data_IF_096008897378
#
_entry.id   IF_096008897378
#
_cell.length_a   1.000
_cell.length_b   1.000
_cell.length_c   1.000
_cell.angle_alpha   90.00
_cell.angle_beta   90.00
_cell.angle_gamma   90.00
#
_symmetry.space_group_name_H-M   'P 1'
#
loop_
_entity.id
_entity.type
_entity.pdbx_description
1 polymer ?
#
# COMPACT_ATOMS: atom_id res chain seq x y z
N UNK A 1 -27.83 -9.39 11.41
CA UNK A 1 -27.55 -10.60 11.98
C UNK A 1 -26.81 -10.61 13.34
N UNK A 2 -27.05 -11.32 14.07
CA UNK A 2 -26.25 -11.95 15.49
C UNK A 2 -24.68 -11.87 15.54
N UNK A 3 -24.53 -10.56 16.38
CA UNK A 3 -22.55 -10.50 16.42
C UNK A 3 -21.49 -11.06 16.02
N UNK A 4 -22.03 -12.39 16.77
CA UNK A 4 -21.30 -13.27 16.29
C UNK A 4 -20.95 -14.06 15.19
N UNK A 5 -22.17 -14.26 14.55
CA UNK A 5 -22.70 -14.66 13.17
C UNK A 5 -21.63 -13.66 12.29
N UNK A 6 -21.57 -12.27 12.53
CA UNK A 6 -21.13 -11.08 11.82
C UNK A 6 -19.62 -11.97 12.10
N UNK A 7 -18.83 -11.68 13.02
CA UNK A 7 -17.72 -12.03 13.15
C UNK A 7 -16.93 -13.29 12.52
N UNK A 8 -17.83 -14.30 12.74
CA UNK A 8 -17.31 -15.49 12.05
C UNK A 8 -17.35 -15.47 10.36
N UNK A 9 -18.26 -14.68 9.60
CA UNK A 9 -18.44 -14.21 8.30
C UNK A 9 -17.08 -13.65 8.39
N UNK A 10 -16.28 -12.06 8.84
CA UNK A 10 -15.42 -11.89 8.74
C UNK A 10 -14.02 -12.26 8.66
N UNK A 11 -14.15 -13.56 9.74
CA UNK A 11 -12.83 -13.97 10.10
C UNK A 11 -13.08 -15.22 8.92
N UNK A 12 -13.57 -15.79 8.73
CA UNK A 12 -13.94 -16.86 7.24
C UNK A 12 -13.21 -16.23 6.03
N UNK A 13 -13.79 -15.08 5.46
CA UNK A 13 -13.41 -14.36 4.33
C UNK A 13 -11.95 -13.85 4.55
N UNK A 14 -11.36 -13.09 6.09
CA UNK A 14 -9.69 -12.93 6.07
C UNK A 14 -8.89 -14.32 5.80
N UNK A 15 -9.52 -15.78 6.13
CA UNK A 15 -9.08 -16.60 6.19
C UNK A 15 -8.86 -17.04 4.49
N UNK A 16 -10.12 -17.41 4.14
CA UNK A 16 -9.69 -17.08 2.80
C UNK A 16 -8.84 -16.37 1.86
N UNK A 17 -8.83 -15.34 2.40
CA UNK A 17 -7.80 -14.22 1.32
C UNK A 17 -6.47 -14.79 1.59
N UNK A 18 -6.03 -14.99 3.12
CA UNK A 18 -4.62 -15.44 3.69
C UNK A 18 -4.17 -16.73 2.72
N UNK A 19 -5.78 -17.39 2.47
CA UNK A 19 -5.01 -18.49 1.54
C UNK A 19 -5.43 -18.55 0.33
N UNK A 20 -6.07 -17.93 -0.36
CA UNK A 20 -5.85 -17.59 -1.37
C UNK A 20 -4.50 -16.69 -2.39
N UNK A 21 -4.50 -15.77 -1.37
CA UNK A 21 -2.82 -14.73 -1.80
C UNK A 21 -1.84 -15.69 -1.48
N UNK A 22 -1.59 -16.91 -0.86
CA UNK A 22 -0.98 -17.25 -0.82
C UNK A 22 -0.59 -18.77 -2.00
N UNK A 23 -1.51 -18.91 -2.40
CA UNK A 23 -1.86 -19.61 -3.71
C UNK A 23 -0.80 -18.59 -4.89
N UNK A 24 -1.17 -17.05 -4.75
CA UNK A 24 -0.40 -15.95 -5.93
C UNK A 24 0.00 -15.98 -6.06
N UNK A 25 1.36 -16.12 -4.69
CA UNK A 25 2.75 -15.37 -4.62
C UNK A 25 3.61 -16.09 -5.40
N UNK A 26 4.41 -15.80 -6.84
CA UNK A 26 5.12 -16.18 -6.74
C UNK A 26 6.70 -16.02 -5.65
N UNK A 27 7.55 -17.15 -5.39
CA UNK A 27 8.35 -16.63 -4.51
C UNK A 27 9.26 -15.31 -4.18
N UNK A 28 8.58 -14.89 -3.63
CA UNK A 28 9.26 -13.17 -3.32
C UNK A 28 10.72 -13.09 -2.52
N UNK A 29 11.59 -12.80 -2.65
CA UNK A 29 13.16 -12.92 -1.34
C UNK A 29 12.30 -11.99 -0.59
N UNK A 30 12.74 -12.42 1.02
CA UNK A 30 12.11 -11.78 2.17
C UNK A 30 12.98 -10.62 2.00
N UNK A 31 13.65 -10.25 1.26
CA UNK A 31 14.79 -9.01 1.57
C UNK A 31 13.76 -8.10 0.54
N UNK A 32 12.87 -8.00 -0.51
CA UNK A 32 12.57 -7.36 -1.05
C UNK A 32 11.28 -6.78 -0.70
N UNK A 33 10.39 -7.79 0.26
CA UNK A 33 9.42 -7.70 1.17
C UNK A 33 9.86 -6.72 2.52
N UNK A 34 10.99 -6.79 3.05
CA UNK A 34 11.48 -5.82 3.94
C UNK A 34 11.89 -4.49 3.60
N UNK A 35 12.60 -4.28 2.47
CA UNK A 35 12.46 -3.02 1.66
C UNK A 35 11.87 -1.93 1.54
N UNK A 36 10.52 -3.22 1.08
CA UNK A 36 9.17 -2.66 0.49
C UNK A 36 8.75 -1.99 2.22
N UNK A 37 8.35 -2.91 3.43
CA UNK A 37 7.73 -2.36 4.52
C UNK A 37 9.02 -1.05 5.09
N UNK A 38 10.37 -1.25 4.96
CA UNK A 38 10.85 -0.17 5.68
C UNK A 38 11.33 0.71 5.17
N UNK A 39 11.41 1.01 3.76
CA UNK A 39 11.54 2.38 3.27
C UNK A 39 10.07 3.24 2.55
N UNK A 40 9.29 2.76 2.79
CA UNK A 40 7.96 2.75 2.14
C UNK A 40 6.90 2.79 3.25
N UNK A 41 6.07 1.48 4.11
CA UNK A 41 5.05 0.82 4.84
C UNK A 41 5.34 1.89 6.27
N UNK A 42 6.92 1.88 6.62
CA UNK A 42 6.98 2.41 8.35
C UNK A 42 6.69 4.04 8.19
N UNK A 43 7.54 4.53 6.92
CA UNK A 43 6.95 6.18 7.04
C UNK A 43 5.87 6.88 7.12
N UNK A 44 4.91 5.96 6.12
CA UNK A 44 4.15 6.46 5.67
C UNK A 44 3.06 5.80 6.60
N UNK A 45 2.60 4.52 7.40
CA UNK A 45 2.16 4.55 8.82
C UNK A 45 2.39 5.47 9.74
N UNK A 46 3.53 6.09 9.91
CA UNK A 46 3.91 7.24 10.87
C UNK A 46 3.21 8.50 10.55
N UNK A 47 3.44 8.76 9.59
CA UNK A 47 2.91 9.94 9.23
C UNK A 47 1.33 10.14 8.84
N UNK A 48 0.87 8.76 8.54
CA UNK A 48 -1.25 8.93 9.05
C UNK A 48 -1.23 8.86 10.57
N UNK A 49 -0.32 8.33 11.44
CA UNK A 49 -0.69 8.06 12.83
C UNK A 49 -0.19 9.69 13.16
N UNK A 50 0.73 10.51 12.88
CA UNK A 50 0.46 12.00 13.17
C UNK A 50 -0.54 12.92 12.54
N UNK A 51 -1.01 12.45 11.32
CA UNK A 51 -2.29 13.39 10.79
C UNK A 51 -3.55 12.63 11.79
N UNK A 52 -4.01 11.53 12.05
CA UNK A 52 -4.63 11.35 12.81
C UNK A 52 -4.90 11.70 14.20
N UNK A 53 -3.60 11.53 15.18
CA UNK A 53 -3.52 12.03 15.68
C UNK A 53 -3.64 13.93 16.33
N UNK A 54 -3.22 14.32 15.29
CA UNK A 54 -3.44 15.76 15.15
C UNK A 54 -4.26 16.27 14.91
N UNK A 55 -5.54 15.71 14.23
CA UNK A 55 -7.31 15.82 13.45
C UNK A 55 -7.84 15.75 15.25
N UNK A 56 -7.08 14.69 15.53
CA UNK A 56 -8.47 14.20 16.99
C UNK A 56 -8.37 14.85 17.96
N UNK A 57 -6.71 15.65 18.29
CA UNK A 57 -6.67 16.65 18.93
C UNK A 57 -7.48 18.77 19.15
N UNK A 58 -7.24 18.32 17.99
CA UNK A 58 -7.36 19.57 16.97
C UNK A 58 -8.81 20.12 16.68
N UNK A 59 -9.67 18.84 16.25
CA UNK A 59 -11.09 19.14 15.71
C UNK A 59 -11.99 18.38 16.99
N UNK A 60 -12.89 18.97 17.95
CA UNK A 60 -14.05 18.46 19.09
C UNK A 60 -15.44 17.93 18.41
N UNK A 61 -15.35 18.73 17.13
CA UNK A 61 -16.59 18.25 16.14
C UNK A 61 -16.61 17.13 15.64
N UNK A 62 -17.05 16.08 16.38
CA UNK A 62 -17.16 15.14 15.64
C UNK A 62 -18.05 14.74 13.97
N UNK A 63 -18.67 15.85 13.44
CA UNK A 63 -18.73 15.68 11.96
C UNK A 63 -17.53 16.51 11.06
N UNK A 64 -17.11 17.46 12.00
CA UNK A 64 -15.78 18.07 11.16
C UNK A 64 -14.74 16.83 10.98
N UNK A 65 -14.53 16.43 12.26
CA UNK A 65 -13.53 15.54 12.28
C UNK A 65 -13.57 14.59 11.69
N UNK A 66 -14.84 13.71 11.39
CA UNK A 66 -14.99 12.96 10.54
C UNK A 66 -14.59 13.43 8.85
N UNK A 67 -14.68 14.05 8.41
CA UNK A 67 -14.83 14.84 6.94
C UNK A 67 -13.45 15.49 6.46
N UNK A 68 -12.48 16.00 7.99
CA UNK A 68 -11.37 15.73 7.91
C UNK A 68 -10.34 14.86 7.97
N UNK A 69 -10.99 13.91 8.51
CA UNK A 69 -10.36 12.37 8.20
C UNK A 69 -10.48 11.62 7.50
N UNK A 70 -11.56 11.98 6.65
CA UNK A 70 -11.90 11.13 5.05
C UNK A 70 -11.01 11.94 3.63
N UNK A 71 -10.70 13.47 4.23
CA UNK A 71 -9.85 14.03 3.24
C UNK A 71 -8.56 13.92 3.05
N UNK A 72 -7.80 14.02 4.26
CA UNK A 72 -6.63 13.54 4.95
C UNK A 72 -6.40 12.00 4.09
N UNK A 73 -7.01 10.83 4.33
CA UNK A 73 -7.34 9.69 4.20
C UNK A 73 -7.12 9.45 2.44
N UNK A 74 -7.69 10.57 1.64
CA UNK A 74 -7.82 10.72 0.33
C UNK A 74 -6.37 11.16 -0.05
N UNK A 75 -6.08 12.35 0.63
CA UNK A 75 -4.83 13.03 0.04
C UNK A 75 -3.62 11.75 0.47
N UNK A 76 -3.52 10.85 1.53
CA UNK A 76 -2.73 9.83 1.65
C UNK A 76 -2.61 9.07 0.51
N UNK A 77 -4.13 8.63 0.39
CA UNK A 77 -4.29 7.47 -0.75
C UNK A 77 -3.71 7.97 -2.37
N UNK A 78 -3.92 9.20 -2.87
CA UNK A 78 -3.49 9.74 -3.59
C UNK A 78 -1.79 9.67 -4.24
N UNK A 79 -1.26 10.07 -2.97
CA UNK A 79 0.27 9.97 -2.34
C UNK A 79 0.79 8.55 -2.96
N UNK A 80 0.22 7.61 -1.95
CA UNK A 80 0.58 6.59 -2.05
C UNK A 80 0.39 6.11 -3.89
N UNK A 81 -0.53 6.27 -4.50
CA UNK A 81 -0.74 6.05 -5.77
C UNK A 81 -0.14 6.29 -6.68
N UNK A 82 0.45 7.94 -6.48
CA UNK A 82 1.52 8.18 -6.78
C UNK A 82 3.01 8.03 -7.22
N UNK A 83 3.16 7.96 -5.69
CA UNK A 83 4.49 7.22 -5.24
C UNK A 83 4.98 5.67 -6.01
N UNK A 84 3.13 4.78 -5.95
CA UNK A 84 3.41 3.74 -6.78
C UNK A 84 3.77 3.39 -7.90
N UNK A 85 3.09 4.20 -8.62
CA UNK A 85 2.70 4.61 -9.85
C UNK A 85 3.93 5.16 -10.78
N UNK A 86 4.89 6.32 -9.78
CA UNK A 86 6.39 6.66 -10.13
C UNK A 86 7.49 5.45 -9.35
N UNK A 87 7.04 4.51 -8.75
CA UNK A 87 8.21 3.76 -8.53
C UNK A 87 8.04 2.17 -9.90
N UNK A 88 6.90 2.21 -10.54
CA UNK A 88 6.86 1.10 -11.05
C UNK A 88 7.12 1.72 -12.89
N UNK A 89 6.98 2.86 -13.08
CA UNK A 89 8.04 3.28 -14.45
C UNK A 89 9.36 3.41 -14.65
N UNK A 90 10.01 3.56 -13.20
CA UNK A 90 12.20 3.99 -13.41
C UNK A 90 12.43 2.14 -13.87
N UNK A 91 11.52 0.99 -13.65
CA UNK A 91 12.50 -0.34 -14.01
C UNK A 91 12.11 -0.48 -15.56
N UNK A 92 11.28 -0.32 -16.56
CA UNK A 92 11.23 -0.80 -17.62
C UNK A 92 12.11 0.11 -18.50
N UNK A 93 12.65 1.02 -18.05
CA UNK A 93 13.83 1.68 -18.74
C UNK A 93 15.12 0.90 -18.94
N UNK A 94 15.95 0.26 -18.09
CA UNK A 94 17.57 -0.17 -17.72
C UNK A 94 17.47 -1.74 -18.81
N UNK A 95 16.20 -2.46 -18.80
CA UNK A 95 15.85 -3.48 -19.06
C UNK A 95 16.06 -3.58 -20.80
N UNK A 96 15.69 -2.85 -21.22
CA UNK A 96 14.86 -2.12 -22.80
C UNK A 96 16.26 -1.69 -23.61
N UNK A 97 17.13 -1.11 -22.71
CA UNK A 97 18.84 -0.26 -22.75
C UNK A 97 19.20 -1.30 -23.46
N UNK A 98 19.62 -2.39 -22.49
CA UNK A 98 20.05 -3.98 -22.56
C UNK A 98 19.74 -4.74 -23.49
N UNK A 99 18.61 -4.54 -24.13
CA UNK A 99 18.14 -5.34 -24.97
C UNK A 99 18.51 -4.82 -26.46
N UNK A 100 18.62 -3.25 -26.05
CA UNK A 100 18.67 -2.24 -27.69
C UNK A 100 20.13 -2.45 -28.08
N UNK A 101 21.20 -2.43 -26.73
CA UNK A 101 22.47 -2.34 -26.95
C UNK A 101 22.89 -3.93 -27.24
N UNK A 102 21.91 -4.70 -26.62
CA UNK A 102 22.60 -6.21 -27.31
C UNK A 102 22.03 -6.21 -28.78
N UNK A 103 21.19 -6.32 -29.40
CA UNK A 103 20.54 -5.91 -30.54
C UNK A 103 21.70 -4.96 -31.40
N UNK A 104 21.86 -3.91 -31.63
CA UNK A 104 23.00 -3.22 -31.76
C UNK A 104 24.75 -4.12 -31.98
N UNK A 105 25.17 -4.50 -31.33
CA UNK A 105 26.36 -5.42 -31.53
C UNK A 105 26.35 -6.63 -32.32
N UNK A 106 25.11 -6.69 -32.45
CA UNK A 106 24.73 -8.45 -33.08
C UNK A 106 24.36 -7.99 -35.10
N UNK A 107 24.52 -6.56 -35.10
CA UNK A 107 23.77 -5.85 -36.53
C UNK A 107 25.02 -5.67 -36.90
#
# INVERSE_FOLDING_TARGET
>A
LPGYIWFFIKCGAVIFVFWWVRSMIPRIRIDHLLNLAWKFLVPLGLVNLMVVGLVDKLVADGLVQGIALLIANIVVAIGVIGVLAFAGHKTRSRRLQRIAARRAEIA
#
